data_IF_250983523209
#
_entry.id   IF_250983523209
#
_cell.length_a   1.000
_cell.length_b   1.000
_cell.length_c   1.000
_cell.angle_alpha   90.00
_cell.angle_beta   90.00
_cell.angle_gamma   90.00
#
_symmetry.space_group_name_H-M   'P 1'
#
loop_
_entity.id
_entity.type
_entity.pdbx_description
1 polymer ?
#
# COMPACT_ATOMS: atom_id res chain seq x y z
N UNK A 1 -15.87 2.44 11.24
CA UNK A 1 -15.84 2.89 12.85
C UNK A 1 -16.81 3.37 13.73
N UNK A 2 -18.07 3.79 13.04
CA UNK A 2 -19.63 4.18 13.84
C UNK A 2 -20.21 2.76 14.41
N UNK A 3 -20.27 1.88 13.28
CA UNK A 3 -21.03 0.60 13.84
C UNK A 3 -20.62 -0.13 14.73
N UNK A 4 -19.06 -0.21 14.26
CA UNK A 4 -18.12 -1.03 15.44
C UNK A 4 -17.90 -0.84 16.55
N UNK A 5 -17.85 0.71 16.95
CA UNK A 5 -17.76 1.07 18.04
C UNK A 5 -19.27 1.93 19.02
N UNK A 6 -20.11 1.46 18.41
CA UNK A 6 -21.36 1.59 19.29
C UNK A 6 -21.51 3.06 19.13
N UNK A 7 -21.36 3.70 18.37
CA UNK A 7 -21.29 5.47 18.77
C UNK A 7 -20.04 6.14 18.05
N UNK A 8 -19.92 7.24 18.14
CA UNK A 8 -19.05 8.47 17.72
C UNK A 8 -18.23 8.15 19.26
N UNK A 9 -16.56 7.60 18.63
CA UNK A 9 -15.73 7.61 19.97
C UNK A 9 -15.56 9.47 20.60
N UNK A 10 -15.44 9.42 22.32
CA UNK A 10 -15.44 10.83 22.53
C UNK A 10 -13.41 11.36 21.74
N UNK A 11 -13.06 10.77 21.65
CA UNK A 11 -11.87 10.43 20.84
C UNK A 11 -11.64 9.45 19.58
N UNK A 12 -11.35 10.15 18.73
CA UNK A 12 -10.20 9.25 17.66
C UNK A 12 -8.91 9.54 17.45
N UNK A 13 -7.97 8.46 17.38
CA UNK A 13 -6.64 9.32 17.36
C UNK A 13 -6.13 8.58 18.01
N UNK A 14 -4.55 8.77 18.31
CA UNK A 14 -3.60 7.94 18.74
C UNK A 14 -3.47 8.17 20.32
N UNK A 15 -4.36 8.47 20.72
CA UNK A 15 -4.26 8.42 22.49
C UNK A 15 -4.05 7.32 22.85
N UNK A 16 -3.09 7.31 24.00
CA UNK A 16 -2.28 6.19 24.42
C UNK A 16 -1.93 5.25 23.58
N UNK A 17 -1.28 5.03 22.24
CA UNK A 17 -0.74 4.78 21.98
C UNK A 17 0.83 5.06 21.96
N UNK A 18 1.59 3.62 22.20
CA UNK A 18 3.03 3.67 22.26
C UNK A 18 3.62 4.36 21.16
N UNK A 19 4.80 5.40 21.80
CA UNK A 19 5.49 6.07 20.48
C UNK A 19 6.04 5.47 19.49
N UNK A 20 6.43 3.79 19.72
CA UNK A 20 6.94 3.21 18.84
C UNK A 20 5.73 2.37 18.15
N UNK A 21 4.62 2.56 17.87
CA UNK A 21 3.37 2.56 17.47
C UNK A 21 3.15 3.62 16.45
N UNK A 22 3.12 4.50 16.82
CA UNK A 22 3.18 5.68 16.34
C UNK A 22 4.91 5.97 15.02
N UNK A 23 5.45 5.34 15.31
CA UNK A 23 6.75 5.68 14.43
C UNK A 23 6.65 4.73 13.34
N UNK A 24 6.11 3.06 13.55
CA UNK A 24 5.91 2.50 13.04
C UNK A 24 4.89 2.71 12.14
N UNK A 25 3.59 3.40 12.05
CA UNK A 25 2.22 3.94 11.14
C UNK A 25 2.78 4.98 10.45
N UNK A 26 3.98 5.66 10.70
CA UNK A 26 4.34 6.91 10.19
C UNK A 26 5.30 6.23 8.77
N UNK A 27 6.33 5.35 9.36
CA UNK A 27 7.14 4.61 8.61
C UNK A 27 6.26 4.04 7.73
N UNK A 28 5.44 3.20 7.79
CA UNK A 28 4.95 1.87 7.21
C UNK A 28 3.63 2.89 6.07
N UNK A 29 3.18 3.87 6.78
CA UNK A 29 2.42 4.93 5.37
C UNK A 29 3.47 5.19 4.84
N UNK A 30 4.56 6.36 5.08
CA UNK A 30 5.22 6.54 4.18
C UNK A 30 6.06 6.11 3.10
N UNK A 31 6.22 4.52 3.48
CA UNK A 31 7.02 3.50 2.68
C UNK A 31 6.11 3.14 1.68
N UNK A 32 4.71 2.51 1.69
CA UNK A 32 3.46 2.54 1.39
C UNK A 32 3.04 3.66 0.49
N UNK A 33 2.85 4.45 0.78
CA UNK A 33 2.40 5.69 -0.20
C UNK A 33 3.85 5.51 -1.80
N UNK A 34 5.09 5.93 -0.84
CA UNK A 34 6.31 5.80 -1.81
C UNK A 34 6.10 4.99 -2.62
N UNK A 35 6.11 3.96 -2.40
CA UNK A 35 6.12 2.95 -3.33
C UNK A 35 5.41 2.46 -4.34
N UNK A 36 3.83 2.99 -3.96
CA UNK A 36 2.35 2.82 -4.34
C UNK A 36 2.85 4.10 -5.38
N UNK A 37 3.10 5.09 -5.60
CA UNK A 37 3.56 5.98 -6.77
C UNK A 37 4.88 5.60 -7.53
N UNK A 38 5.76 5.03 -6.93
CA UNK A 38 7.03 4.74 -7.63
C UNK A 38 6.14 3.96 -8.80
N UNK A 39 5.15 2.86 -7.71
CA UNK A 39 5.04 1.29 -9.05
C UNK A 39 3.88 2.13 -9.87
N UNK A 40 2.96 3.08 -10.07
CA UNK A 40 2.00 3.60 -10.56
C UNK A 40 3.04 4.44 -11.50
N UNK A 41 3.46 5.17 -11.46
CA UNK A 41 4.34 6.14 -12.16
C UNK A 41 5.31 5.71 -12.62
N UNK A 42 6.32 4.91 -11.89
CA UNK A 42 7.83 4.79 -12.66
C UNK A 42 8.18 3.59 -13.56
N UNK A 43 7.31 2.29 -12.53
CA UNK A 43 7.60 0.65 -13.27
C UNK A 43 6.92 0.80 -14.41
N UNK A 44 5.92 1.99 -15.00
CA UNK A 44 5.29 1.79 -16.48
C UNK A 44 5.99 2.24 -17.26
N UNK A 45 6.97 3.42 -16.86
CA UNK A 45 7.96 4.20 -17.79
C UNK A 45 8.85 3.34 -18.01
N UNK A 46 9.53 2.84 -17.02
CA UNK A 46 10.59 1.79 -16.74
C UNK A 46 10.38 0.74 -17.76
N UNK A 47 8.93 0.01 -17.90
CA UNK A 47 8.93 -0.79 -18.71
C UNK A 47 8.76 -0.76 -20.09
N UNK A 48 7.96 0.61 -20.77
CA UNK A 48 8.10 1.32 -21.86
C UNK A 48 9.75 1.35 -22.12
N UNK A 49 10.71 2.05 -21.70
CA UNK A 49 12.14 1.83 -21.85
C UNK A 49 12.57 0.46 -22.36
N UNK A 50 12.35 -0.49 -21.35
CA UNK A 50 12.75 -1.80 -21.55
C UNK A 50 12.30 -2.48 -22.78
N UNK A 51 11.27 -2.50 -23.39
CA UNK A 51 10.27 -2.51 -24.59
C UNK A 51 11.20 -1.82 -26.05
N UNK A 52 11.72 -0.71 -25.88
CA UNK A 52 12.63 -0.12 -27.18
C UNK A 52 13.66 -0.54 -27.04
N UNK A 53 14.16 -1.14 -25.87
CA UNK A 53 16.30 -1.74 -25.61
C UNK A 53 16.04 -2.95 -25.29
N UNK A 54 16.41 -3.62 -26.72
CA UNK A 54 16.22 -5.31 -26.55
C UNK A 54 16.72 -5.82 -25.45
N UNK A 55 18.23 -5.44 -25.50
CA UNK A 55 19.01 -5.98 -24.39
C UNK A 55 18.38 -6.02 -22.49
N UNK A 56 17.31 -4.95 -22.51
CA UNK A 56 16.55 -4.89 -21.41
C UNK A 56 15.28 -5.39 -21.48
N UNK A 57 14.76 -6.51 -22.61
CA UNK A 57 13.56 -6.71 -22.63
C UNK A 57 13.19 -7.62 -21.34
N UNK A 58 14.26 -8.54 -20.70
CA UNK A 58 14.38 -9.70 -19.79
C UNK A 58 14.25 -8.53 -18.37
N UNK A 59 14.20 -7.64 -18.74
CA UNK A 59 13.94 -7.01 -16.97
C UNK A 59 12.87 -6.95 -16.75
N UNK A 60 11.48 -6.93 -18.14
CA UNK A 60 10.35 -6.94 -18.00
C UNK A 60 9.30 -7.81 -17.15
N UNK A 61 10.20 -8.89 -17.09
CA UNK A 61 9.66 -10.22 -15.85
C UNK A 61 9.40 -10.04 -14.56
N UNK A 62 10.61 -8.95 -14.21
CA UNK A 62 11.11 -8.89 -12.82
C UNK A 62 10.00 -7.60 -12.41
N UNK A 63 9.53 -6.79 -13.42
CA UNK A 63 8.45 -5.29 -12.72
C UNK A 63 7.71 -6.08 -13.10
N UNK A 64 6.96 -6.77 -13.91
CA UNK A 64 5.51 -7.62 -13.86
C UNK A 64 5.63 -8.37 -12.84
N UNK A 65 6.14 -9.27 -12.48
CA UNK A 65 6.14 -9.90 -11.01
C UNK A 65 5.98 -8.76 -10.00
N UNK A 66 6.54 -7.42 -9.83
CA UNK A 66 6.25 -6.64 -8.96
C UNK A 66 5.30 -6.46 -9.11
N UNK A 67 4.21 -6.03 -9.79
CA UNK A 67 3.24 -5.58 -10.24
C UNK A 67 2.15 -6.53 -9.79
N UNK A 68 2.65 -7.88 -10.00
CA UNK A 68 1.57 -8.92 -10.05
C UNK A 68 1.04 -9.59 -8.35
N UNK A 69 2.67 -8.85 -7.45
CA UNK A 69 2.68 -8.93 -6.42
C UNK A 69 1.79 -8.07 -5.33
N UNK A 70 2.30 -7.03 -6.31
CA UNK A 70 1.07 -5.44 -5.34
C UNK A 70 0.20 -5.95 -5.56
N UNK A 71 -0.60 -6.41 -6.71
CA UNK A 71 -1.92 -6.83 -7.03
C UNK A 71 -2.72 -7.77 -6.02
N UNK A 72 -2.23 -8.69 -6.00
CA UNK A 72 -2.08 -10.03 -5.04
C UNK A 72 -2.44 -9.28 -3.97
N UNK A 73 -1.16 -8.51 -3.27
CA UNK A 73 -1.43 -8.25 -1.95
C UNK A 73 -2.34 -7.02 -1.83
N UNK A 74 -2.55 -6.18 -2.66
CA UNK A 74 -3.73 -5.27 -2.93
C UNK A 74 -5.49 -6.21 -2.56
N UNK A 75 -5.68 -7.64 -2.85
CA UNK A 75 -6.44 -7.96 -3.30
C UNK A 75 -6.87 -9.07 -2.25
N UNK A 76 -5.72 -9.01 -1.55
CA UNK A 76 -5.96 -9.60 -0.21
C UNK A 76 -6.07 -8.94 1.25
N UNK A 77 -6.16 -7.83 0.92
CA UNK A 77 -7.08 -6.67 1.35
C UNK A 77 -8.13 -6.82 1.85
N UNK A 78 -9.11 -7.07 0.63
CA UNK A 78 -10.49 -7.50 0.57
C UNK A 78 -10.95 -8.52 1.60
N UNK A 79 -10.00 -9.32 1.56
CA UNK A 79 -10.37 -10.64 2.86
C UNK A 79 -10.30 -10.21 3.99
N UNK A 80 -9.68 -8.70 4.43
CA UNK A 80 -9.48 -8.24 6.04
C UNK A 80 -11.09 -8.16 6.41
N UNK A 81 -11.31 -8.63 7.81
CA UNK A 81 -12.54 -8.52 8.42
C UNK A 81 -12.75 -6.50 8.32
N UNK A 82 -14.26 -6.68 8.29
CA UNK A 82 -14.79 -5.01 8.03
C UNK A 82 -14.70 -4.30 8.63
N UNK A 83 -14.00 -4.40 9.83
CA UNK A 83 -13.32 -3.05 10.78
C UNK A 83 -11.75 -2.91 10.17
N UNK A 84 -11.26 -3.63 9.49
CA UNK A 84 -9.85 -2.96 8.56
C UNK A 84 -9.86 -3.07 7.15
N UNK A 85 -10.95 -3.49 6.76
CA UNK A 85 -11.27 -2.62 5.21
C UNK A 85 -11.02 -1.29 4.49
N UNK A 86 -11.39 -0.71 5.82
CA UNK A 86 -11.89 1.05 5.37
C UNK A 86 -10.24 1.70 6.35
N UNK A 87 -9.38 0.94 7.15
CA UNK A 87 -8.03 1.34 7.45
C UNK A 87 -7.23 2.57 6.73
N UNK A 88 -7.65 2.76 5.46
CA UNK A 88 -6.24 3.33 4.60
C UNK A 88 -7.33 4.87 5.02
N UNK A 89 -8.83 5.02 4.73
CA UNK A 89 -9.45 5.71 5.14
C UNK A 89 -9.99 6.48 6.24
N UNK A 90 -9.99 5.61 7.25
CA UNK A 90 -9.75 5.79 8.65
C UNK A 90 -9.04 6.21 9.11
#
# INVERSE_FOLDING_TARGET
MYHSLGGWPESIGTRDFSPALLMHDKIHGFYISTLALFTIFVVPAIILICLFVRRWQPLIIYLSLQLLGMLIFFLQMFFAPDGYTNWWWD
#
